data_IF_647477241720
#
_entry.id   IF_647477241720
#
_cell.length_a   1.000
_cell.length_b   1.000
_cell.length_c   1.000
_cell.angle_alpha   90.00
_cell.angle_beta   90.00
_cell.angle_gamma   90.00
#
_symmetry.space_group_name_H-M   'P 1'
#
loop_
_entity.id
_entity.type
_entity.pdbx_description
1 polymer ?
#
# COMPACT_ATOMS: atom_id res chain seq x y z
N UNK A 1 16.69 -6.30 5.48
CA UNK A 1 16.48 -5.88 3.71
C UNK A 1 17.46 -4.50 3.92
N UNK A 2 18.02 -4.42 3.11
CA UNK A 2 18.98 -3.09 2.60
C UNK A 2 18.34 -1.94 1.95
N UNK A 3 18.06 -0.58 2.05
CA UNK A 3 17.22 0.47 1.89
C UNK A 3 17.54 0.27 0.37
N UNK A 4 18.11 0.18 -0.24
CA UNK A 4 18.27 0.09 -2.01
C UNK A 4 18.05 -0.77 -2.47
N UNK A 5 18.04 -1.83 -2.01
CA UNK A 5 16.96 -3.59 -2.59
C UNK A 5 15.47 -3.36 -2.60
N UNK A 6 15.18 -2.58 -1.57
CA UNK A 6 13.84 -2.24 -1.54
C UNK A 6 13.13 -1.54 -2.22
N UNK A 7 14.12 -0.21 -2.63
CA UNK A 7 14.09 1.05 -3.34
C UNK A 7 13.74 0.35 -4.81
N UNK A 8 14.47 -0.65 -4.85
CA UNK A 8 14.84 -0.85 -6.66
C UNK A 8 13.44 -2.40 -6.80
N UNK A 9 13.20 -3.21 -5.57
CA UNK A 9 11.75 -3.62 -5.91
C UNK A 9 10.61 -2.85 -6.29
N UNK A 10 10.88 -1.45 -5.22
CA UNK A 10 9.40 -0.59 -5.08
C UNK A 10 9.05 -0.17 -6.56
N UNK A 11 10.23 0.59 -7.33
CA UNK A 11 10.35 0.84 -8.27
C UNK A 11 10.07 -0.13 -9.43
N UNK A 12 10.36 -1.24 -9.66
CA UNK A 12 9.82 -2.01 -10.87
C UNK A 12 8.52 -2.84 -10.98
N UNK A 13 7.87 -2.54 -9.24
CA UNK A 13 6.29 -2.73 -9.06
C UNK A 13 5.69 -1.27 -9.45
N UNK A 14 6.03 -0.37 -9.17
CA UNK A 14 5.43 0.74 -9.61
C UNK A 14 4.89 0.78 -10.99
N UNK A 15 6.45 0.12 -11.49
CA UNK A 15 6.22 1.03 -13.20
C UNK A 15 5.33 -0.49 -13.60
N UNK A 16 5.30 -1.25 -13.39
CA UNK A 16 4.38 -2.57 -14.02
C UNK A 16 3.24 -2.13 -13.32
N UNK A 17 2.65 -1.76 -12.47
CA UNK A 17 1.55 -1.17 -12.54
C UNK A 17 1.08 -0.34 -13.07
N UNK A 18 1.70 0.69 -13.21
CA UNK A 18 1.08 1.93 -14.37
C UNK A 18 0.98 1.52 -15.86
N UNK A 19 1.37 0.29 -15.83
CA UNK A 19 1.21 -0.63 -17.28
C UNK A 19 -0.22 -1.42 -17.32
N UNK A 20 -0.67 -1.53 -16.36
CA UNK A 20 -1.60 -3.05 -16.53
C UNK A 20 -3.51 -2.08 -16.97
N UNK A 21 -3.75 -2.79 -17.85
CA UNK A 21 -5.41 -2.28 -18.20
C UNK A 21 -6.23 -1.68 -17.32
N UNK A 22 -6.85 -0.74 -17.21
CA UNK A 22 -7.69 -0.31 -16.24
C UNK A 22 -9.16 -1.45 -15.74
N UNK A 23 -9.33 -2.32 -16.60
CA UNK A 23 -9.78 -3.41 -16.34
C UNK A 23 -9.51 -3.82 -15.53
N UNK A 24 -8.07 -4.62 -14.87
CA UNK A 24 -7.60 -5.62 -14.17
C UNK A 24 -7.94 -4.94 -12.94
N UNK A 25 -7.68 -3.68 -12.53
CA UNK A 25 -8.21 -2.73 -11.06
C UNK A 25 -9.95 -2.49 -11.33
N UNK A 26 -10.71 -2.94 -12.36
CA UNK A 26 -12.22 -2.71 -11.66
C UNK A 26 -12.55 -3.90 -11.30
N UNK A 27 -12.40 -3.79 -10.26
CA UNK A 27 -13.44 -4.43 -8.91
C UNK A 27 -14.43 -4.03 -8.74
N UNK A 28 -16.07 -4.85 -8.98
CA UNK A 28 -16.84 -3.97 -8.73
C UNK A 28 -17.16 -2.87 -7.57
N UNK A 29 -18.00 -2.17 -8.03
CA UNK A 29 -18.27 -1.24 -7.37
C UNK A 29 -18.39 -1.26 -5.77
N UNK A 30 -17.24 -0.76 -5.24
CA UNK A 30 -16.95 -1.03 -3.52
C UNK A 30 -17.32 0.20 -3.04
N UNK A 31 -18.09 -0.18 -1.70
CA UNK A 31 -18.33 1.38 -1.15
C UNK A 31 -17.15 1.55 -0.04
N UNK A 32 -16.12 1.13 -0.52
CA UNK A 32 -15.10 0.76 0.12
C UNK A 32 -14.12 1.65 -0.47
N UNK A 33 -12.78 2.56 -0.10
CA UNK A 33 -11.54 2.67 -0.76
C UNK A 33 -10.41 1.54 -0.15
N UNK A 34 -10.05 0.61 -1.17
CA UNK A 34 -9.31 -0.07 -0.19
C UNK A 34 -7.76 0.46 -1.14
N UNK A 35 -7.25 0.70 0.13
CA UNK A 35 -5.94 1.25 0.17
C UNK A 35 -4.78 -0.16 0.77
N UNK A 36 -3.13 0.33 0.58
CA UNK A 36 -1.85 -0.40 1.25
C UNK A 36 -1.46 1.10 1.92
N UNK A 37 -0.56 0.30 2.83
CA UNK A 37 0.08 1.33 3.34
C UNK A 37 1.93 1.36 3.16
N UNK A 38 2.75 1.86 2.75
CA UNK A 38 4.42 1.78 2.65
C UNK A 38 5.08 2.82 4.01
N UNK A 39 5.83 1.81 4.50
CA UNK A 39 6.38 2.45 5.90
C UNK A 39 6.02 2.92 6.85
N UNK A 40 5.18 1.46 7.81
CA UNK A 40 4.41 1.54 9.31
C UNK A 40 5.57 1.70 10.29
N UNK A 41 6.06 2.72 10.14
CA UNK A 41 7.21 2.96 11.52
C UNK A 41 6.21 4.78 11.95
N UNK A 42 6.48 5.18 12.94
CA UNK A 42 5.98 6.87 13.58
C UNK A 42 4.76 7.32 12.54
N UNK A 43 4.64 7.73 11.69
CA UNK A 43 3.83 8.69 10.91
C UNK A 43 3.06 7.51 10.20
N UNK A 44 3.32 6.46 9.41
CA UNK A 44 2.97 5.59 8.89
C UNK A 44 2.23 4.78 9.91
N UNK A 45 1.87 4.50 10.94
CA UNK A 45 1.74 3.80 12.11
C UNK A 45 0.05 5.30 12.28
N UNK A 46 0.63 6.16 12.41
CA UNK A 46 -0.43 7.76 12.74
C UNK A 46 -1.52 7.80 11.70
N UNK A 47 -0.91 7.60 10.35
CA UNK A 47 -1.76 7.44 8.89
C UNK A 47 -2.85 6.13 8.90
N UNK A 48 -1.76 4.68 9.16
CA UNK A 48 -2.47 4.04 9.43
C UNK A 48 -3.92 3.72 10.40
N UNK A 49 -3.31 4.07 11.52
CA UNK A 49 -4.45 4.64 12.52
C UNK A 49 -6.05 4.78 12.03
N UNK A 50 -5.63 6.36 11.84
CA UNK A 50 -6.71 7.49 11.07
C UNK A 50 -7.44 6.67 10.22
N UNK A 51 -6.78 5.86 9.21
CA UNK A 51 -7.70 5.02 8.32
C UNK A 51 -8.15 3.84 8.33
N UNK A 52 -7.54 3.32 9.72
CA UNK A 52 -8.31 1.99 10.26
C UNK A 52 -9.70 2.42 10.96
N UNK A 53 -10.04 3.77 11.40
CA UNK A 53 -11.19 4.14 11.87
C UNK A 53 -12.34 4.38 10.85
N UNK A 54 -12.44 4.33 9.50
CA UNK A 54 -12.92 4.86 8.74
C UNK A 54 -13.44 3.65 8.13
N UNK A 55 -14.75 3.84 8.18
CA UNK A 55 -15.64 2.55 7.84
C UNK A 55 -15.89 2.19 6.19
N UNK A 56 -15.37 3.40 5.79
CA UNK A 56 -15.27 3.98 4.09
C UNK A 56 -14.05 3.08 3.21
N UNK A 57 -12.89 3.08 4.68
CA UNK A 57 -11.71 2.14 4.23
C UNK A 57 -11.41 1.06 4.52
N UNK A 58 -10.61 0.13 3.51
CA UNK A 58 -10.28 -1.31 3.78
C UNK A 58 -8.72 -1.05 3.60
N UNK A 59 -8.03 -1.24 4.92
CA UNK A 59 -6.62 -1.38 4.93
C UNK A 59 -6.02 -2.72 3.99
N UNK A 60 -5.63 -3.09 3.25
CA UNK A 60 -5.09 -4.70 2.34
C UNK A 60 -4.10 -5.27 2.97
N UNK A 61 -2.86 -4.27 2.42
CA UNK A 61 -1.65 -4.45 2.13
C UNK A 61 -0.71 -3.54 3.01
N UNK A 62 0.47 -4.24 3.70
CA UNK A 62 1.60 -3.27 4.37
C UNK A 62 2.47 -3.87 3.80
N UNK A 63 3.97 -2.62 3.96
CA UNK A 63 5.02 -2.96 3.38
C UNK A 63 6.29 -2.09 4.23
N UNK A 64 6.66 -2.60 4.90
CA UNK A 64 7.96 -2.16 5.33
C UNK A 64 9.27 -1.89 4.63
N UNK A 65 10.42 -1.91 4.63
CA UNK A 65 11.48 -2.35 4.63
C UNK A 65 12.52 -2.71 5.55
N UNK A 66 11.79 -2.74 6.81
CA UNK A 66 12.11 -3.39 8.19
C UNK A 66 11.07 -4.72 8.44
N UNK A 67 11.84 -5.97 8.85
CA UNK A 67 10.90 -6.94 9.06
C UNK A 67 10.99 -6.87 10.18
N UNK A 68 11.11 -6.14 11.39
CA UNK A 68 10.74 -5.82 12.93
C UNK A 68 9.39 -4.97 12.90
N UNK A 69 8.60 -5.11 12.36
CA UNK A 69 7.31 -4.61 13.25
C UNK A 69 6.75 -4.74 14.50
#
# INVERSE_FOLDING_TARGET
MKRRDFVGSVSSIATGVTVLPRSVWSRSANNRIVTAIIGIHDRGMDLADELAKRRDVEIRYLADPDSNL
#
